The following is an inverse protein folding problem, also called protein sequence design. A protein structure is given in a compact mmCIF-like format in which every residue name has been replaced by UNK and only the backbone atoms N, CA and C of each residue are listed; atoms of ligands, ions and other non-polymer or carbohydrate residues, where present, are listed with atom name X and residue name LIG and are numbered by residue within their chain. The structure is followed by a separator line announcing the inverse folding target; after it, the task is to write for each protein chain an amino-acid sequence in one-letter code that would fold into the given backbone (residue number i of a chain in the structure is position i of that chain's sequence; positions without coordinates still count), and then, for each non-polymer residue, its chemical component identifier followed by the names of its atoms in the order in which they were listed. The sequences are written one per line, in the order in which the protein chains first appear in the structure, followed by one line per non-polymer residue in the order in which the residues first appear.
data_IF_429285392049
#
_entry.id   IF_429285392049
#
_cell.length_a   1.000
_cell.length_b   1.000
_cell.length_c   1.000
_cell.angle_alpha   90.00
_cell.angle_beta   90.00
_cell.angle_gamma   90.00
#
_symmetry.space_group_name_H-M   'P 1'
#
loop_
_entity.id
_entity.type
_entity.pdbx_description
1 polymer ?
#
# COMPACT_ATOMS: atom_id res chain seq x y z
N UNK A 1 -16.77 -0.56 -1.76
CA UNK A 1 -17.59 0.64 -1.92
C UNK A 1 -18.80 0.42 -1.75
N UNK A 2 -19.30 -1.24 -2.28
CA UNK A 2 -20.69 -1.75 -1.73
C UNK A 2 -21.13 -1.42 -0.24
N UNK A 3 -20.34 -1.51 0.58
CA UNK A 3 -20.94 -0.67 2.28
C UNK A 3 -21.18 0.14 2.56
N UNK A 4 -20.32 1.45 1.64
CA UNK A 4 -20.72 2.34 1.95
C UNK A 4 -22.04 3.17 0.99
N UNK A 5 -22.38 2.35 0.18
CA UNK A 5 -22.90 3.34 -1.47
C UNK A 5 -22.44 3.92 -1.97
N UNK A 6 -21.03 3.74 -2.20
CA UNK A 6 -20.11 5.34 -2.68
C UNK A 6 -18.98 4.84 -2.86
N UNK A 7 -18.03 4.93 -3.80
CA UNK A 7 -17.53 4.81 -4.94
C UNK A 7 -16.24 5.51 -3.93
N UNK A 8 -16.34 6.88 -3.57
CA UNK A 8 -15.45 7.65 -2.58
C UNK A 8 -15.53 7.16 -1.18
N UNK A 9 -14.35 6.95 -0.44
CA UNK A 9 -13.73 6.63 0.70
C UNK A 9 -13.28 7.65 1.51
N UNK A 10 -13.86 9.36 1.30
CA UNK A 10 -13.52 10.27 2.04
C UNK A 10 -13.51 9.76 3.55
N UNK A 11 -12.25 9.99 4.65
CA UNK A 11 -12.12 9.88 6.31
C UNK A 11 -11.61 8.48 6.34
N UNK A 12 -11.52 7.22 5.68
CA UNK A 12 -11.05 5.99 5.08
C UNK A 12 -9.61 6.04 5.64
N UNK A 13 -9.12 5.05 6.07
CA UNK A 13 -7.78 4.46 6.39
C UNK A 13 -7.55 3.27 5.76
N UNK A 14 -7.20 3.00 5.20
CA UNK A 14 -6.07 1.96 4.36
C UNK A 14 -5.28 0.81 4.84
N UNK A 15 -4.95 -0.15 5.27
CA UNK A 15 -3.97 -0.46 6.06
C UNK A 15 -3.79 -1.82 5.19
N UNK A 16 -2.05 -1.67 4.50
CA UNK A 16 -1.97 -2.95 3.80
C UNK A 16 -0.47 -3.55 4.41
N UNK A 17 0.01 -4.53 4.50
CA UNK A 17 1.49 -5.40 4.99
C UNK A 17 2.37 -4.81 4.08
N UNK A 18 1.78 -4.97 3.06
CA UNK A 18 3.38 -4.28 1.65
C UNK A 18 2.56 -3.36 0.79
N UNK A 19 3.44 -2.22 1.00
CA UNK A 19 3.86 -0.63 0.40
C UNK A 19 2.77 -1.05 -1.14
N UNK A 20 2.29 -0.08 -1.19
CA UNK A 20 1.02 -0.78 -3.06
C UNK A 20 1.83 0.03 -3.77
N UNK A 21 1.36 -0.83 -5.21
CA UNK A 21 1.78 -0.68 -6.35
C UNK A 21 1.14 0.64 -7.29
N UNK A 22 1.72 1.21 -8.01
CA UNK A 22 1.31 2.20 -8.73
C UNK A 22 -0.28 1.94 -8.67
N UNK A 23 -0.71 0.71 -9.67
CA UNK A 23 -2.33 0.39 -9.77
C UNK A 23 -3.11 0.70 -8.37
N UNK A 24 -2.89 -0.13 -7.22
CA UNK A 24 -3.29 -0.02 -6.00
C UNK A 24 -3.23 1.62 -5.59
N UNK A 25 -2.08 2.26 -5.08
CA UNK A 25 -2.31 3.61 -5.09
C UNK A 25 -3.29 4.67 -6.08
N UNK A 26 -2.90 4.23 -7.46
CA UNK A 26 -3.63 5.33 -8.13
C UNK A 26 -5.61 4.86 -7.94
N UNK A 27 -5.59 3.75 -7.76
CA UNK A 27 -6.82 3.71 -6.90
C UNK A 27 -7.43 4.07 -5.80
N UNK A 28 -6.14 4.18 -4.73
CA UNK A 28 -6.96 4.97 -3.52
C UNK A 28 -7.11 6.48 -3.64
N UNK A 29 -6.33 7.26 -4.45
CA UNK A 29 -5.77 8.41 -5.03
C UNK A 29 -7.49 9.03 -5.67
N UNK A 30 -8.08 7.86 -6.58
CA UNK A 30 -9.43 8.24 -7.08
C UNK A 30 -10.64 8.12 -6.56
N UNK A 31 -10.59 6.88 -5.16
CA UNK A 31 -11.56 6.34 -4.44
C UNK A 31 -11.68 7.88 -3.25
N UNK A 32 -10.28 8.94 -2.76
CA UNK A 32 -10.49 9.69 -1.90
C UNK A 32 -10.11 9.12 -0.14
N UNK A 33 -9.35 8.36 -0.59
CA UNK A 33 -8.72 7.58 0.84
C UNK A 33 -7.70 8.81 1.52
N UNK A 34 -8.02 8.82 2.52
CA UNK A 34 -6.94 10.13 3.41
C UNK A 34 -5.99 9.59 3.75
N UNK A 35 -5.38 8.62 4.45
CA UNK A 35 -4.26 7.76 4.65
C UNK A 35 -4.21 6.49 4.44
N UNK A 36 -2.84 5.98 3.91
CA UNK A 36 -2.46 4.67 3.56
C UNK A 36 -1.55 4.76 4.99
N UNK A 37 -1.49 3.34 5.28
CA UNK A 37 -0.99 2.85 6.16
C UNK A 37 -0.11 1.10 5.80
N UNK A 38 1.15 1.25 5.57
CA UNK A 38 1.66 0.22 5.26
C UNK A 38 2.85 -0.15 6.23
N UNK A 39 2.88 -1.74 5.71
CA UNK A 39 4.57 -2.21 6.63
C UNK A 39 5.92 -2.30 6.01
N UNK A 40 5.47 -3.44 5.34
CA UNK A 40 7.23 -3.61 4.77
C UNK A 40 6.82 -2.78 3.37
N UNK A 41 8.43 -2.18 2.61
CA UNK A 41 8.56 -1.38 1.55
C UNK A 41 8.57 -2.36 0.29
N UNK A 42 7.84 -1.86 -0.48
CA UNK A 42 8.22 -2.94 -1.94
C UNK A 42 9.46 -2.08 -2.80
N UNK A 43 10.40 -2.77 -2.47
CA UNK A 43 11.84 -2.43 -4.11
C UNK A 43 11.67 -2.25 -4.97
N UNK A 44 10.83 -3.25 -5.23
CA UNK A 44 10.23 -3.36 -7.06
C UNK A 44 9.21 -2.36 -7.74
N UNK A 45 8.19 -2.58 -6.86
CA UNK A 45 6.79 -1.48 -7.35
C UNK A 45 6.32 -1.02 -6.71
N UNK A 46 7.12 -0.48 -5.38
CA UNK A 46 6.53 0.43 -4.37
C UNK A 46 6.27 2.02 -4.93
N UNK A 47 4.70 2.49 -4.72
CA UNK A 47 4.38 3.85 -5.40
C UNK A 47 4.25 4.93 -4.03
N UNK A 48 4.47 4.50 -3.06
CA UNK A 48 3.96 5.20 -1.99
C UNK A 48 5.35 5.65 -1.01
N UNK A 49 6.61 5.97 -1.53
CA UNK A 49 7.80 6.39 -1.69
C UNK A 49 9.25 5.44 -1.73
N UNK A 50 9.16 4.28 -2.27
CA UNK A 50 10.13 3.28 -2.51
C UNK A 50 10.70 3.48 -4.40
N UNK A 51 10.00 3.39 -4.78
CA UNK A 51 10.41 3.43 -6.49
C UNK A 51 9.57 4.64 -7.01
N UNK A 52 8.45 5.11 -6.47
CA UNK A 52 7.64 6.19 -6.85
C UNK A 52 6.80 6.83 -5.63
N UNK A 53 6.59 8.24 -5.70
CA UNK A 53 5.55 8.56 -4.92
C UNK A 53 4.32 9.20 -5.85
N UNK A 54 3.28 8.47 -5.46
CA UNK A 54 2.20 9.01 -6.52
C UNK A 54 1.28 10.08 -5.44
N UNK A 55 1.72 9.72 -3.72
CA UNK A 55 1.04 10.95 -3.09
C UNK A 55 1.45 12.23 -3.45
N UNK A 56 2.65 12.64 -3.61
CA UNK A 56 3.27 13.97 -3.95
C UNK A 56 3.45 14.80 -5.15
N UNK A 57 2.52 13.62 -5.97
CA UNK A 57 2.38 14.39 -7.38
C UNK A 57 1.47 15.93 -7.66
N UNK A 58 2.31 16.67 -7.72
CA UNK A 58 1.23 18.28 -7.52
C UNK A 58 0.37 17.90 -8.90
N UNK A 59 0.09 16.76 -9.43
CA UNK A 59 -1.07 17.78 -10.44
C UNK A 59 -2.38 16.88 -9.79
N UNK A 60 -2.25 16.15 -9.04
CA UNK A 60 -3.22 15.25 -8.63
C UNK A 60 -3.81 16.07 -7.39
N UNK A 61 -5.67 16.58 -7.40
CA UNK A 61 -6.66 16.96 -6.71
C UNK A 61 -6.92 16.20 -5.28
N UNK A 62 -6.68 15.43 -4.84
CA UNK A 62 -6.32 14.52 -3.74
C UNK A 62 -4.99 14.12 -3.02
N UNK A 63 -4.83 14.44 -2.00
CA UNK A 63 -3.45 13.89 -1.49
C UNK A 63 -3.91 12.72 -0.30
N UNK A 64 -2.98 11.77 0.00
CA UNK A 64 -2.93 10.37 0.79
C UNK A 64 -1.63 10.95 1.64
N UNK A 65 -2.43 10.87 2.78
CA UNK A 65 -1.14 10.66 3.90
C UNK A 65 -0.59 9.26 3.71
N UNK A 66 0.88 9.47 3.45
CA UNK A 66 1.38 7.62 3.57
C UNK A 66 1.88 7.77 5.15
N UNK A 67 2.07 6.53 5.80
CA UNK A 67 2.62 6.18 7.02
C UNK A 67 2.84 4.85 6.47
N UNK A 68 4.58 4.86 6.43
CA UNK A 68 5.04 3.15 6.37
C UNK A 68 6.02 2.70 7.49
N UNK A 69 6.44 1.47 7.17
CA UNK A 69 6.97 1.00 8.21
C UNK A 69 6.74 0.19 9.31
N UNK A 70 5.34 -0.15 9.37
CA UNK A 70 4.44 -0.35 10.84
C UNK A 70 4.66 -1.86 10.60
N UNK A 71 5.32 -2.32 11.76
CA UNK A 71 5.60 -4.01 11.58
C UNK A 71 6.14 -4.53 10.82
N UNK A 72 7.06 -3.42 9.88
CA UNK A 72 7.61 -3.78 8.96
C UNK A 72 8.14 -5.04 8.26
N UNK A 73 9.16 -5.54 10.23
CA UNK A 73 10.28 -6.44 9.74
C UNK A 73 8.90 -8.46 10.15
N UNK A 74 7.77 -8.11 10.18
CA UNK A 74 6.83 -9.12 10.86
C UNK A 74 6.51 -8.82 9.29
N UNK A 75 5.90 -8.12 8.50
CA UNK A 75 5.27 -8.05 7.52
C UNK A 75 6.15 -8.55 6.18
N UNK A 76 7.25 -7.92 6.01
CA UNK A 76 8.42 -8.86 5.52
C UNK A 76 8.87 -10.09 5.26
N UNK A 77 8.45 -10.83 7.15
CA UNK A 77 8.83 -11.79 6.99
C UNK A 77 7.52 -13.07 6.62
N UNK A 78 6.46 -12.70 6.63
CA UNK A 78 5.42 -12.96 5.77
C UNK A 78 5.17 -13.01 4.32
N UNK A 79 5.97 -12.41 3.55
CA UNK A 79 6.58 -12.08 1.98
C UNK A 79 7.54 -13.41 1.80
N UNK A 80 8.59 -13.52 2.78
CA UNK A 80 9.69 -14.39 2.61
C UNK A 80 9.74 -15.67 3.02
N UNK A 81 8.85 -16.15 3.79
CA UNK A 81 8.19 -17.31 4.56
C UNK A 81 7.66 -17.86 3.10
N UNK A 82 6.44 -17.10 2.18
CA UNK A 82 5.70 -17.39 0.97
C UNK A 82 6.56 -17.92 0.10
N UNK A 83 7.53 -17.13 -0.34
CA UNK A 83 8.29 -17.42 -1.42
C UNK A 83 9.16 -18.45 -0.95
N UNK A 84 10.00 -18.55 0.51
CA UNK A 84 11.01 -19.85 0.89
C UNK A 84 10.16 -21.22 0.66
N UNK A 85 9.06 -21.54 0.88
CA UNK A 85 7.64 -22.66 0.91
C UNK A 85 7.71 -22.85 -0.99
N UNK A 86 7.55 -21.79 -1.64
CA UNK A 86 7.51 -21.84 -2.67
C UNK A 86 8.64 -22.24 -4.11
N UNK A 87 9.73 -22.48 -3.36
CA UNK A 87 10.86 -22.57 -4.07
C UNK A 87 11.38 -23.82 -3.20
N UNK A 88 10.69 -24.43 -2.25
CA UNK A 88 11.08 -25.82 -1.78
C UNK A 88 12.01 -25.66 -0.62
N UNK A 89 12.10 -25.06 -0.27
CA UNK A 89 12.97 -24.63 1.13
C UNK A 89 11.84 -25.02 2.38
N UNK A 90 12.11 -26.26 3.10
CA UNK A 90 11.43 -26.71 3.98
C UNK A 90 11.63 -25.96 5.57
N UNK A 91 10.58 -25.83 6.17
CA UNK A 91 9.76 -24.72 7.26
C UNK A 91 11.14 -24.26 8.34
#
# INVERSE_FOLDING_TARGET
AKALQNYRLPGSICYTTLEPCLMCLGAMLWARVNILVYGAADARAGAGGTVLDLSAVPQFNHRIQVIGGVRADECALLLQRFFRERRGGEM
#
